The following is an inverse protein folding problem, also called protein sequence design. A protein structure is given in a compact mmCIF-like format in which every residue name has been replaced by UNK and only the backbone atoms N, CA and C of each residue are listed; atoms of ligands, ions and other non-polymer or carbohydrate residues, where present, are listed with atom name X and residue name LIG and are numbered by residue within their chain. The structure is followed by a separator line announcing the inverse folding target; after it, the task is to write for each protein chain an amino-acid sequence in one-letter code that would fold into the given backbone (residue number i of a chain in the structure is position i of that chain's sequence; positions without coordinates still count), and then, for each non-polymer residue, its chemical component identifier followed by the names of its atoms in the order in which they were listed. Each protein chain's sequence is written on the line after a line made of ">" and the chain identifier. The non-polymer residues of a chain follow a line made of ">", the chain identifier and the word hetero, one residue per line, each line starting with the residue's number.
data_IF_813006240308
#
_entry.id   IF_813006240308
#
_cell.length_a   1.000
_cell.length_b   1.000
_cell.length_c   1.000
_cell.angle_alpha   90.00
_cell.angle_beta   90.00
_cell.angle_gamma   90.00
#
_symmetry.space_group_name_H-M   'P 1'
#
loop_
_entity.id
_entity.type
_entity.pdbx_description
1 polymer ?
#
# COMPACT_ATOMS: atom_id res chain seq x y z
N UNK A 1 -18.50 -37.45 -0.61
CA UNK A 1 -19.77 -36.41 -0.87
C UNK A 1 -19.58 -35.46 0.36
N UNK A 2 -19.40 -35.59 1.53
CA UNK A 2 -19.33 -34.45 2.53
C UNK A 2 -18.21 -33.41 2.13
N UNK A 3 -16.62 -33.53 2.16
CA UNK A 3 -16.09 -32.92 1.81
C UNK A 3 -16.41 -31.92 0.44
N UNK A 4 -17.34 -32.66 -0.24
CA UNK A 4 -17.62 -31.35 -1.64
C UNK A 4 -18.58 -30.34 -1.23
N UNK A 5 -18.85 -31.05 0.02
CA UNK A 5 -20.36 -29.62 0.51
C UNK A 5 -19.57 -28.97 1.12
N UNK A 6 -18.91 -29.50 1.90
CA UNK A 6 -18.08 -28.51 2.31
C UNK A 6 -16.97 -27.58 1.51
N UNK A 7 -16.74 -27.90 1.17
CA UNK A 7 -15.76 -26.82 -0.37
C UNK A 7 -16.62 -26.18 -0.79
N UNK A 8 -17.83 -26.33 -1.67
CA UNK A 8 -19.10 -25.51 -2.03
C UNK A 8 -19.77 -24.65 -1.52
N UNK A 9 -19.75 -25.13 0.16
CA UNK A 9 -20.22 -23.49 0.71
C UNK A 9 -19.32 -23.11 0.96
N UNK A 10 -17.93 -23.16 1.01
CA UNK A 10 -16.93 -22.05 1.24
C UNK A 10 -16.37 -21.63 0.32
N UNK A 11 -17.06 -22.07 -1.11
CA UNK A 11 -16.98 -21.09 -2.70
C UNK A 11 -17.63 -20.38 -2.31
N UNK A 12 -19.46 -20.75 -1.96
CA UNK A 12 -20.53 -19.64 -1.71
C UNK A 12 -20.35 -18.40 -0.99
N UNK A 13 -19.86 -18.46 -0.16
CA UNK A 13 -19.22 -17.28 0.90
C UNK A 13 -17.99 -16.12 0.47
N UNK A 14 -16.97 -17.34 -0.17
CA UNK A 14 -15.55 -16.86 -0.74
C UNK A 14 -15.33 -16.76 -2.17
N UNK A 15 -16.04 -15.46 -2.65
CA UNK A 15 -14.95 -15.64 -4.08
C UNK A 15 -13.93 -15.94 -4.19
N UNK A 16 -13.05 -16.04 -5.48
CA UNK A 16 -11.78 -16.78 -5.59
C UNK A 16 -11.06 -15.54 -5.62
N UNK A 17 -11.92 -14.20 -6.13
CA UNK A 17 -11.27 -12.65 -6.42
C UNK A 17 -11.21 -12.08 -5.00
N UNK A 18 -11.69 -12.70 -3.47
CA UNK A 18 -12.22 -11.86 -2.26
C UNK A 18 -10.88 -11.87 -1.94
N UNK A 19 -9.36 -12.14 -1.56
CA UNK A 19 -8.33 -11.81 -1.41
C UNK A 19 -7.88 -10.58 -1.71
N UNK A 20 -8.12 -10.36 -3.09
CA UNK A 20 -7.76 -8.95 -3.62
C UNK A 20 -8.85 -8.17 -2.92
N UNK A 21 -9.91 -8.21 -2.69
CA UNK A 21 -10.88 -7.37 -2.75
C UNK A 21 -10.52 -6.86 -1.15
N UNK A 22 -10.91 -7.56 -0.50
CA UNK A 22 -9.90 -7.82 1.23
C UNK A 22 -8.57 -6.97 1.98
N UNK A 23 -8.10 -7.29 0.84
CA UNK A 23 -6.62 -6.25 0.85
C UNK A 23 -6.63 -4.88 0.45
N UNK A 24 -7.39 -4.71 -0.12
CA UNK A 24 -7.75 -3.36 -0.88
C UNK A 24 -9.03 -2.48 0.26
N UNK A 25 -9.79 -3.07 0.51
CA UNK A 25 -10.20 -2.85 1.81
C UNK A 25 -9.93 -2.54 3.05
N UNK A 26 -8.57 -3.48 3.36
CA UNK A 26 -8.41 -3.15 4.29
C UNK A 26 -7.20 -2.00 4.32
N UNK A 27 -6.67 -1.46 2.88
CA UNK A 27 -5.96 -0.54 2.84
C UNK A 27 -6.98 0.65 2.48
N UNK A 28 -8.10 0.67 2.31
CA UNK A 28 -8.54 1.82 2.14
C UNK A 28 -9.31 2.03 4.22
N UNK A 29 -9.19 1.13 4.20
CA UNK A 29 -9.85 1.29 5.65
C UNK A 29 -8.69 1.63 7.19
N UNK A 30 -7.18 1.12 6.92
CA UNK A 30 -6.74 1.20 8.05
C UNK A 30 -5.15 1.59 7.15
N UNK A 31 -4.65 0.94 6.43
CA UNK A 31 -3.04 1.20 5.60
C UNK A 31 -2.90 2.95 5.04
N UNK A 32 -4.12 3.09 4.54
CA UNK A 32 -3.90 4.92 3.91
C UNK A 32 -3.96 5.71 5.34
N UNK A 33 -5.14 6.06 6.14
CA UNK A 33 -4.34 6.71 7.33
C UNK A 33 -2.94 6.55 7.95
N UNK A 34 -2.36 4.99 8.26
CA UNK A 34 -1.57 4.45 8.42
C UNK A 34 -0.09 5.55 8.01
N UNK A 35 -0.21 5.66 6.79
CA UNK A 35 1.25 6.08 6.12
C UNK A 35 0.54 7.72 6.42
N UNK A 36 -0.44 8.42 6.43
CA UNK A 36 -0.56 9.63 6.81
C UNK A 36 -0.26 9.77 7.91
N UNK A 37 -0.53 9.22 9.06
CA UNK A 37 -0.25 9.48 10.69
C UNK A 37 1.45 9.39 10.72
N UNK A 38 1.89 8.27 9.71
CA UNK A 38 3.31 8.15 9.42
C UNK A 38 4.67 9.46 9.19
N UNK A 39 3.50 10.20 8.52
CA UNK A 39 4.47 10.91 7.91
C UNK A 39 3.70 12.63 9.10
N UNK A 40 2.96 12.58 9.80
CA UNK A 40 2.47 13.41 10.36
C UNK A 40 2.25 15.20 10.23
N UNK A 41 3.96 15.04 10.21
CA UNK A 41 3.78 16.86 9.89
C UNK A 41 4.65 17.03 9.06
N UNK A 42 4.02 17.89 7.78
CA UNK A 42 5.07 18.66 6.72
C UNK A 42 5.92 19.89 7.22
N UNK A 43 7.37 19.76 7.41
CA UNK A 43 7.99 21.03 7.80
C UNK A 43 8.05 21.63 6.19
N UNK A 44 7.99 23.09 6.30
CA UNK A 44 8.34 24.14 5.17
C UNK A 44 9.49 24.55 5.78
N UNK A 45 10.09 25.11 4.28
CA UNK A 45 11.37 26.53 4.90
C UNK A 45 10.54 27.45 4.40
N UNK A 46 9.39 28.06 5.04
CA UNK A 46 9.37 29.63 4.98
C UNK A 46 9.75 30.17 6.24
N UNK A 47 10.23 31.42 5.89
CA UNK A 47 10.74 32.26 7.60
C UNK A 47 9.45 32.34 8.18
N UNK A 48 9.36 32.14 9.81
CA UNK A 48 8.46 31.97 10.64
C UNK A 48 7.70 30.99 10.56
N UNK A 49 8.18 29.78 10.51
CA UNK A 49 8.00 28.62 10.84
C UNK A 49 6.83 27.85 10.55
N UNK A 50 6.58 28.16 9.43
CA UNK A 50 5.20 27.72 8.90
C UNK A 50 5.21 25.64 8.85
N UNK A 51 4.24 25.19 9.41
CA UNK A 51 4.42 23.59 9.19
C UNK A 51 3.00 23.16 8.69
N UNK A 52 2.25 21.95 8.39
CA UNK A 52 0.91 21.65 7.52
C UNK A 52 1.16 20.39 8.95
N UNK A 53 0.45 20.05 9.90
CA UNK A 53 -0.15 18.84 10.33
C UNK A 53 -1.17 18.12 10.00
N UNK A 54 -0.95 16.77 9.12
CA UNK A 54 -2.04 15.93 8.17
C UNK A 54 -2.57 15.60 9.48
N UNK A 55 -4.04 15.54 8.69
CA UNK A 55 -4.78 14.80 9.82
C UNK A 55 -5.53 13.72 9.17
N UNK A 56 -6.81 13.32 9.22
CA UNK A 56 -7.63 12.39 8.60
C UNK A 56 -7.77 12.30 7.01
N UNK A 57 -7.94 11.12 6.27
CA UNK A 57 -7.66 10.84 5.10
C UNK A 57 -9.45 10.10 5.22
N UNK A 58 -9.98 10.52 4.11
CA UNK A 58 -11.15 10.33 3.61
C UNK A 58 -10.86 10.18 1.85
N UNK A 59 -11.72 8.69 1.38
CA UNK A 59 -11.63 8.57 0.09
C UNK A 59 -13.42 8.43 -0.07
N UNK A 60 -13.32 9.67 -1.09
CA UNK A 60 -14.97 9.82 -1.71
C UNK A 60 -15.29 8.46 -2.35
N UNK A 61 -16.69 8.37 -3.47
CA UNK A 61 -16.78 7.68 -3.93
C UNK A 61 -16.62 8.00 -5.83
N UNK A 62 -16.77 6.64 -6.70
CA UNK A 62 -15.78 7.53 -7.73
C UNK A 62 -17.13 8.55 -8.28
N UNK A 63 -16.50 9.22 -9.06
CA UNK A 63 -17.30 10.47 -9.80
C UNK A 63 -16.30 10.98 -11.05
N UNK A 64 -16.73 11.74 -12.06
CA UNK A 64 -16.24 12.13 -13.44
C UNK A 64 -16.21 13.65 -12.84
N UNK A 65 -15.09 14.33 -13.31
CA UNK A 65 -15.50 15.89 -13.79
C UNK A 65 -15.15 16.15 -15.29
N UNK A 66 -16.34 16.86 -15.63
CA UNK A 66 -16.77 16.72 -16.74
C UNK A 66 -16.15 18.35 -17.38
N UNK A 67 -15.85 18.75 -18.56
CA UNK A 67 -15.40 19.72 -19.27
C UNK A 67 -16.00 20.77 -18.93
N UNK A 68 -17.13 21.35 -18.57
CA UNK A 68 -17.98 22.20 -17.79
C UNK A 68 -17.80 22.60 -16.00
N UNK A 69 -16.87 21.61 -15.75
CA UNK A 69 -17.00 21.62 -14.52
C UNK A 69 -17.41 20.45 -13.57
N UNK A 70 -18.72 19.99 -14.21
CA UNK A 70 -19.77 19.58 -13.43
C UNK A 70 -19.24 18.26 -12.88
N UNK A 71 -19.50 17.95 -11.77
CA UNK A 71 -19.25 16.59 -11.11
C UNK A 71 -20.29 15.46 -10.99
N UNK A 72 -20.20 14.47 -11.36
CA UNK A 72 -21.12 13.33 -11.37
C UNK A 72 -20.84 12.12 -11.05
N UNK A 73 -21.21 11.40 -10.77
CA UNK A 73 -21.03 10.00 -10.40
C UNK A 73 -20.84 8.67 -11.72
N UNK A 74 -19.78 8.33 -11.20
CA UNK A 74 -19.52 7.61 -12.74
C UNK A 74 -20.21 6.09 -12.66
N UNK A 75 -20.69 5.54 -13.32
CA UNK A 75 -20.51 4.07 -13.43
C UNK A 75 -19.48 3.10 -13.74
N UNK A 76 -19.02 1.96 -13.47
CA UNK A 76 -18.12 1.40 -14.34
C UNK A 76 -18.11 1.03 -15.40
N UNK A 77 -19.64 0.58 -16.07
CA UNK A 77 -20.29 0.79 -17.51
C UNK A 77 -19.56 1.97 -18.09
N UNK A 78 -20.00 3.01 -17.44
CA UNK A 78 -20.01 4.48 -18.36
C UNK A 78 -18.54 4.67 -18.24
N UNK A 79 -17.55 4.23 -16.93
CA UNK A 79 -16.23 4.36 -17.54
C UNK A 79 -15.20 3.51 -18.48
N UNK A 80 -15.64 2.59 -18.71
CA UNK A 80 -15.19 1.30 -19.98
C UNK A 80 -15.62 2.45 -21.49
N UNK A 81 -16.99 2.85 -21.48
CA UNK A 81 -17.23 3.23 -22.62
C UNK A 81 -16.84 4.54 -22.79
N UNK A 82 -16.51 5.24 -22.01
CA UNK A 82 -16.25 6.82 -22.53
C UNK A 82 -14.82 6.89 -21.92
N UNK A 83 -13.79 5.36 -22.36
CA UNK A 83 -12.37 5.52 -22.04
C UNK A 83 -11.96 6.24 -20.56
N UNK A 84 -12.83 6.42 -19.25
CA UNK A 84 -12.67 7.04 -18.39
C UNK A 84 -11.60 6.44 -17.33
N UNK A 85 -11.06 6.64 -16.27
CA UNK A 85 -10.72 6.21 -15.16
C UNK A 85 -11.69 6.52 -13.73
N UNK A 86 -11.95 4.74 -13.29
CA UNK A 86 -13.36 4.85 -12.50
C UNK A 86 -12.51 4.97 -11.26
N UNK A 87 -12.41 6.32 -10.51
CA UNK A 87 -11.53 6.69 -9.83
C UNK A 87 -12.35 7.48 -8.36
N UNK A 88 -11.98 7.55 -7.27
CA UNK A 88 -12.84 8.50 -5.91
C UNK A 88 -11.96 9.81 -5.93
N UNK A 89 -12.19 10.50 -5.38
CA UNK A 89 -11.43 11.85 -4.88
C UNK A 89 -10.88 11.37 -3.46
N UNK A 90 -9.92 11.86 -3.64
CA UNK A 90 -9.33 11.82 -2.25
C UNK A 90 -9.13 13.14 -1.26
N UNK A 91 -9.10 13.38 -0.09
CA UNK A 91 -9.67 14.72 0.65
C UNK A 91 -9.15 14.07 1.81
N UNK A 92 -8.01 15.29 2.04
CA UNK A 92 -7.26 15.52 3.63
C UNK A 92 -7.49 16.41 4.32
N UNK A 93 -7.98 16.19 5.54
CA UNK A 93 -7.66 17.51 6.65
C UNK A 93 -6.22 17.74 7.02
N UNK A 94 -5.81 19.31 6.69
CA UNK A 94 -4.78 19.86 6.97
C UNK A 94 -5.04 20.89 7.79
N UNK A 95 -3.92 21.19 8.84
CA UNK A 95 -4.41 22.08 9.59
C UNK A 95 -3.24 23.26 9.71
N UNK A 96 -2.67 24.00 9.13
CA UNK A 96 -1.79 25.01 9.43
C UNK A 96 -1.54 25.23 10.48
N UNK A 97 0.28 25.36 10.81
CA UNK A 97 0.38 25.96 12.37
C UNK A 97 1.39 26.69 11.97
N UNK A 98 1.43 27.96 12.56
CA UNK A 98 2.25 29.33 12.32
C UNK A 98 3.02 29.38 13.40
N UNK A 99 4.66 29.10 13.53
CA UNK A 99 5.05 29.65 14.67
C UNK A 99 6.48 28.31 14.71
N UNK A 100 7.33 28.97 15.06
CA UNK A 100 8.73 27.92 15.25
C UNK A 100 9.84 28.26 15.36
N UNK A 101 10.83 28.18 16.19
CA UNK A 101 11.72 28.91 17.39
C UNK A 101 11.51 29.68 18.05
N UNK A 102 10.88 29.03 19.22
CA UNK A 102 10.79 29.79 20.61
C UNK A 102 9.30 30.54 21.09
N UNK A 103 8.42 30.87 19.63
CA UNK A 103 7.28 31.61 20.02
C UNK A 103 6.18 30.41 20.29
N UNK A 104 4.82 30.85 20.54
CA UNK A 104 4.03 30.01 20.89
C UNK A 104 3.50 29.32 19.48
N UNK A 105 3.46 28.15 19.56
CA UNK A 105 2.77 27.76 18.27
C UNK A 105 1.18 27.87 18.08
N UNK A 106 0.53 28.50 17.29
CA UNK A 106 -0.33 28.88 16.76
C UNK A 106 -1.43 27.94 15.52
N UNK A 107 -2.34 26.88 15.65
CA UNK A 107 -3.00 26.08 15.11
C UNK A 107 -3.87 27.02 14.19
N UNK A 108 -3.82 27.33 13.12
CA UNK A 108 -4.94 27.79 12.28
C UNK A 108 -6.10 26.43 12.21
N UNK A 109 -7.17 26.97 11.40
CA UNK A 109 -8.69 26.00 11.02
C UNK A 109 -7.96 25.03 10.25
N UNK A 110 -8.24 23.77 10.59
CA UNK A 110 -8.21 22.21 9.82
C UNK A 110 -9.33 22.27 8.51
N UNK A 111 -8.98 22.75 7.86
CA UNK A 111 -9.30 22.38 6.38
C UNK A 111 -9.14 20.85 5.73
N UNK A 112 -10.42 20.82 5.00
CA UNK A 112 -10.28 19.18 4.30
C UNK A 112 -9.68 19.81 2.93
N UNK A 113 -9.09 18.79 2.37
CA UNK A 113 -8.09 19.39 0.66
C UNK A 113 -8.22 18.13 -0.17
N UNK A 114 -8.51 18.70 -1.07
CA UNK A 114 -8.51 17.43 -2.02
C UNK A 114 -6.95 17.55 -2.38
N UNK A 115 -6.71 16.03 -2.43
CA UNK A 115 -4.95 15.61 -2.71
C UNK A 115 -4.84 14.90 -4.19
N UNK A 116 -6.28 14.60 -4.42
CA UNK A 116 -6.31 13.54 -5.91
C UNK A 116 -7.02 12.70 -6.21
N UNK A 117 -6.94 11.89 -6.94
CA UNK A 117 -7.95 10.60 -7.38
C UNK A 117 -7.35 9.50 -6.90
N UNK A 118 -7.79 8.43 -6.39
CA UNK A 118 -8.07 7.18 -5.86
C UNK A 118 -8.70 6.57 -7.23
N UNK A 119 -8.07 5.16 -8.11
CA UNK A 119 -8.81 4.41 -9.15
C UNK A 119 -9.05 3.43 -7.65
N UNK A 120 -10.38 2.93 -7.67
CA UNK A 120 -11.16 2.21 -7.34
C UNK A 120 -11.71 0.80 -7.46
N UNK A 121 -11.19 -0.12 -6.86
CA UNK A 121 -11.36 -1.49 -7.37
C UNK A 121 -12.60 -2.40 -7.32
N UNK A 122 -13.27 -2.56 -8.41
CA UNK A 122 -14.50 -3.09 -8.93
C UNK A 122 -14.99 -4.29 -7.61
N UNK A 123 -16.12 -4.48 -7.18
CA UNK A 123 -16.46 -5.07 -5.78
C UNK A 123 -16.16 -4.66 -4.18
N UNK A 124 -15.28 -3.68 -4.35
CA UNK A 124 -14.56 -3.01 -3.21
C UNK A 124 -15.40 -2.35 -2.19
N UNK A 125 -15.46 -1.83 -1.34
CA UNK A 125 -16.40 -1.16 -0.38
C UNK A 125 -16.94 0.31 -0.80
N UNK A 126 -15.90 0.67 -1.51
CA UNK A 126 -16.09 2.26 -2.21
C UNK A 126 -16.58 2.07 -3.54
N UNK A 127 -16.68 1.27 -3.80
CA UNK A 127 -17.64 0.74 -5.51
C UNK A 127 -18.86 0.86 -5.37
N UNK A 128 -19.95 1.52 -6.27
CA UNK A 128 -20.98 1.63 -6.36
C UNK A 128 -21.81 0.35 -6.44
N UNK A 129 -21.08 -1.00 -6.85
CA UNK A 129 -21.19 -2.05 -7.06
C UNK A 129 -21.41 -3.01 -5.74
N UNK A 130 -20.63 -2.64 -5.09
CA UNK A 130 -20.76 -3.20 -3.21
C UNK A 130 -21.82 -3.40 -2.56
N UNK A 131 -22.49 -4.41 -2.74
CA UNK A 131 -23.37 -4.92 -1.82
C UNK A 131 -25.21 -4.66 -2.31
N UNK A 132 -25.02 -4.53 -4.16
CA UNK A 132 -26.17 -4.24 -5.02
C UNK A 132 -26.50 -6.34 -5.38
N UNK A 133 -27.83 -5.96 -5.32
CA UNK A 133 -28.63 -7.35 -5.96
C UNK A 133 -28.43 -8.10 -7.25
N UNK A 134 -28.70 -9.12 -7.70
CA UNK A 134 -28.23 -9.65 -8.91
C UNK A 134 -28.99 -8.64 -10.04
N UNK A 135 -30.57 -8.02 -9.47
CA UNK A 135 -31.64 -7.80 -10.15
C UNK A 135 -30.44 -5.75 -10.80
N UNK A 136 -30.31 -5.36 -9.34
CA UNK A 136 -29.37 -4.06 -9.57
C UNK A 136 -28.54 -4.13 -10.02
N UNK A 137 -27.75 -5.38 -10.30
CA UNK A 137 -26.49 -5.70 -11.06
C UNK A 137 -26.76 -5.44 -12.51
N UNK A 138 -27.65 -5.82 -13.10
CA UNK A 138 -28.45 -6.06 -14.49
C UNK A 138 -29.09 -4.13 -14.80
N UNK A 139 -29.82 -3.63 -13.68
CA UNK A 139 -29.82 -2.60 -13.95
C UNK A 139 -29.15 -1.48 -14.56
N UNK A 140 -27.73 -1.84 -14.00
CA UNK A 140 -26.49 -0.92 -14.10
C UNK A 140 -26.10 -1.24 -14.96
N UNK A 141 -26.46 -2.33 -15.83
CA UNK A 141 -25.58 -2.68 -16.59
C UNK A 141 -24.58 -3.66 -16.60
N UNK A 142 -24.34 -4.40 -15.79
CA UNK A 142 -23.49 -5.11 -14.96
C UNK A 142 -23.60 -6.39 -15.24
N UNK A 143 -22.89 -7.57 -15.40
CA UNK A 143 -22.91 -8.89 -15.26
C UNK A 143 -22.76 -9.44 -14.06
N UNK A 144 -23.56 -9.92 -13.55
CA UNK A 144 -24.17 -10.50 -11.75
C UNK A 144 -22.86 -11.38 -11.59
N UNK A 145 -22.63 -12.16 -12.18
CA UNK A 145 -21.47 -13.68 -12.60
C UNK A 145 -20.06 -12.99 -12.99
N UNK A 146 -19.60 -11.71 -12.76
CA UNK A 146 -18.35 -10.98 -13.36
C UNK A 146 -17.99 -11.37 -11.89
N UNK A 147 -16.52 -11.65 -11.32
CA UNK A 147 -16.03 -11.88 -10.39
C UNK A 147 -15.39 -10.11 -9.82
N UNK A 148 -15.59 -9.32 -10.29
CA UNK A 148 -14.88 -7.90 -10.05
C UNK A 148 -13.19 -8.45 -9.61
N UNK A 149 -12.89 -7.15 -8.56
CA UNK A 149 -11.59 -7.18 -8.15
C UNK A 149 -10.43 -6.81 -9.72
N UNK A 150 -10.69 -6.07 -10.45
CA UNK A 150 -9.77 -5.22 -10.91
C UNK A 150 -10.36 -3.61 -11.30
N UNK A 151 -9.59 -3.20 -12.24
CA UNK A 151 -9.79 -1.82 -11.78
C UNK A 151 -10.17 -1.12 -13.41
N UNK A 152 -10.50 -0.09 -13.54
CA UNK A 152 -10.59 0.70 -14.88
C UNK A 152 -10.21 1.91 -14.81
N UNK A 153 -9.31 1.95 -15.94
CA UNK A 153 -8.44 2.82 -16.29
C UNK A 153 -8.28 3.25 -17.50
N UNK A 154 -8.38 4.50 -17.58
CA UNK A 154 -8.82 4.83 -19.29
C UNK A 154 -9.62 3.92 -20.13
N UNK A 155 -10.74 3.53 -19.41
CA UNK A 155 -11.18 2.83 -20.29
C UNK A 155 -10.84 1.18 -20.13
N UNK A 156 -10.14 0.88 -20.38
CA UNK A 156 -8.88 -0.10 -20.13
C UNK A 156 -9.55 -0.83 -19.12
N UNK A 157 -9.73 -2.25 -18.32
CA UNK A 157 -9.54 -3.47 -17.70
C UNK A 157 -7.95 -3.72 -16.77
N UNK A 158 -7.82 -3.22 -15.81
CA UNK A 158 -6.44 -3.73 -15.45
C UNK A 158 -6.58 -4.42 -13.92
N UNK A 159 -5.31 -5.73 -13.98
CA UNK A 159 -5.58 -6.26 -12.29
C UNK A 159 -4.42 -6.51 -12.25
N UNK A 160 -4.60 -6.20 -10.77
CA UNK A 160 -3.24 -6.55 -10.17
C UNK A 160 -2.63 -7.85 -9.75
N UNK A 161 -1.53 -8.58 -10.31
CA UNK A 161 -0.95 -9.58 -10.65
C UNK A 161 -0.71 -9.79 -8.89
N UNK A 162 -1.32 -11.20 -8.11
CA UNK A 162 -0.21 -11.11 -6.55
C UNK A 162 1.31 -11.60 -6.85
N UNK A 163 2.18 -10.61 -6.33
CA UNK A 163 4.00 -11.21 -6.39
C UNK A 163 4.03 -11.83 -5.29
N UNK A 164 4.76 -12.97 -5.39
CA UNK A 164 5.38 -13.35 -4.46
C UNK A 164 6.71 -13.23 -4.33
N UNK A 165 7.43 -12.78 -3.17
CA UNK A 165 7.99 -12.27 -2.38
C UNK A 165 8.49 -13.06 -1.19
N UNK A 166 10.14 -12.90 -1.23
CA UNK A 166 10.82 -13.77 0.26
C UNK A 166 10.07 -13.25 1.62
N UNK A 167 10.26 -13.56 2.52
CA UNK A 167 9.56 -13.32 3.42
C UNK A 167 10.55 -11.90 4.77
N UNK A 168 10.28 -10.59 4.62
CA UNK A 168 11.39 -10.03 5.15
C UNK A 168 11.01 -9.96 6.46
N UNK A 169 11.91 -9.09 7.16
CA UNK A 169 12.55 -8.91 8.03
C UNK A 169 13.10 -10.76 9.19
N UNK A 170 12.81 -11.52 8.24
CA UNK A 170 13.42 -12.56 9.44
C UNK A 170 14.79 -12.97 8.84
N UNK A 171 15.35 -14.02 9.48
CA UNK A 171 16.87 -14.60 9.18
C UNK A 171 16.83 -16.06 8.58
N UNK A 172 17.14 -15.75 7.14
CA UNK A 172 17.26 -16.71 6.62
C UNK A 172 18.68 -17.23 6.69
N UNK A 173 18.71 -18.72 6.77
CA UNK A 173 20.22 -19.71 6.77
C UNK A 173 20.23 -20.29 5.49
N UNK A 174 21.28 -20.33 4.61
CA UNK A 174 21.57 -20.43 3.50
C UNK A 174 23.06 -21.65 3.77
N UNK A 175 22.95 -22.47 3.37
CA UNK A 175 24.49 -22.88 2.41
C UNK A 175 24.63 -22.90 1.21
N UNK A 176 25.21 -22.33 0.84
CA UNK A 176 25.91 -21.74 -1.08
C UNK A 176 27.39 -22.55 -1.21
N UNK A 177 27.46 -23.29 -2.21
CA UNK A 177 28.85 -23.61 -2.96
C UNK A 177 28.96 -23.13 -3.77
N UNK A 178 30.38 -22.47 -3.79
CA UNK A 178 31.10 -21.44 -4.56
C UNK A 178 32.91 -21.88 -4.40
N UNK A 179 32.72 -22.09 -5.81
CA UNK A 179 34.49 -22.86 -5.88
C UNK A 179 34.56 -24.00 -5.09
N UNK A 180 33.92 -25.01 -5.02
CA UNK A 180 33.57 -26.24 -4.68
C UNK A 180 34.02 -25.89 -2.64
N UNK A 181 33.82 -24.46 -2.02
CA UNK A 181 34.28 -24.15 -1.18
C UNK A 181 32.38 -24.18 -0.55
N UNK A 182 32.21 -24.72 0.66
CA UNK A 182 30.75 -24.62 1.38
C UNK A 182 31.08 -23.35 2.43
N UNK A 183 30.27 -22.59 1.53
CA UNK A 183 30.00 -21.13 2.68
C UNK A 183 28.79 -21.09 3.07
N UNK A 184 28.61 -20.83 4.54
CA UNK A 184 27.52 -20.67 5.36
C UNK A 184 27.12 -19.24 5.44
N UNK A 185 25.89 -18.80 5.40
CA UNK A 185 25.63 -17.95 5.29
C UNK A 185 24.31 -17.10 6.00
N UNK A 186 24.04 -15.91 6.56
CA UNK A 186 22.47 -15.73 6.96
C UNK A 186 22.02 -14.44 6.39
N UNK A 187 20.77 -14.62 5.72
CA UNK A 187 20.42 -13.47 5.10
C UNK A 187 19.01 -12.72 5.72
N UNK A 188 19.21 -11.24 5.99
CA UNK A 188 17.84 -10.61 6.00
C UNK A 188 17.49 -9.71 5.29
N UNK A 189 16.09 -9.76 4.73
CA UNK A 189 15.69 -8.61 3.81
C UNK A 189 15.18 -7.72 5.21
N UNK A 190 16.10 -6.72 5.61
CA UNK A 190 15.08 -5.90 6.45
C UNK A 190 14.58 -4.51 5.81
N UNK A 191 13.13 -4.46 5.68
CA UNK A 191 11.95 -3.37 5.22
C UNK A 191 11.64 -2.79 6.50
N UNK A 192 11.73 -1.15 6.67
CA UNK A 192 10.86 -0.36 6.72
C UNK A 192 10.61 1.11 5.94
N UNK A 193 9.58 1.25 6.23
CA UNK A 193 9.25 2.47 5.95
C UNK A 193 9.37 2.85 4.05
N UNK A 194 9.19 1.97 3.57
CA UNK A 194 9.35 1.38 2.32
C UNK A 194 10.65 1.09 1.91
N UNK A 195 11.84 0.84 2.67
CA UNK A 195 12.76 1.14 2.21
C UNK A 195 13.18 -0.37 2.23
N UNK A 196 13.84 -1.20 1.63
CA UNK A 196 14.37 -2.58 1.21
C UNK A 196 16.25 -2.43 1.65
N UNK A 197 16.38 -3.52 2.65
CA UNK A 197 18.05 -3.51 3.15
C UNK A 197 18.53 -4.78 2.85
N UNK A 198 19.56 -5.19 2.25
CA UNK A 198 19.72 -6.85 2.21
C UNK A 198 20.97 -6.96 3.32
N UNK A 199 20.98 -7.24 4.68
CA UNK A 199 22.05 -7.78 5.36
C UNK A 199 22.13 -8.78 5.10
N UNK A 200 23.63 -9.53 5.34
CA UNK A 200 24.04 -10.98 5.03
C UNK A 200 25.54 -10.64 6.21
N UNK A 201 25.36 -12.41 6.69
CA UNK A 201 26.52 -12.93 7.42
C UNK A 201 27.17 -14.07 6.85
N UNK A 202 27.93 -13.71 6.56
CA UNK A 202 28.86 -15.27 5.93
C UNK A 202 30.04 -15.80 7.08
N UNK A 203 29.54 -16.73 7.26
CA UNK A 203 31.18 -17.51 7.67
C UNK A 203 32.12 -17.84 7.09
N UNK A 204 33.23 -17.55 6.95
CA UNK A 204 34.59 -17.68 6.32
C UNK A 204 35.30 -19.09 6.68
N UNK A 205 36.07 -19.66 5.77
CA UNK A 205 36.88 -20.55 6.26
C UNK A 205 37.96 -20.89 7.58
N UNK A 206 37.93 -19.46 7.99
CA UNK A 206 38.72 -19.52 9.10
C UNK A 206 37.94 -19.40 10.61
N UNK A 207 36.58 -19.71 9.69
CA UNK A 207 35.38 -19.80 11.11
C UNK A 207 35.16 -18.41 11.73
N UNK A 208 35.61 -17.27 10.99
CA UNK A 208 35.04 -15.61 11.13
C UNK A 208 34.30 -15.27 10.46
N UNK A 209 33.22 -14.57 11.11
CA UNK A 209 32.06 -14.20 10.54
C UNK A 209 32.24 -12.89 9.89
N UNK A 210 32.02 -12.28 8.86
CA UNK A 210 31.96 -11.17 7.86
C UNK A 210 30.27 -10.40 7.76
N UNK A 211 29.88 -9.47 8.25
CA UNK A 211 29.10 -8.66 7.62
C UNK A 211 28.63 -7.60 6.44
N UNK A 212 28.14 -8.05 5.51
CA UNK A 212 27.99 -6.71 4.37
C UNK A 212 26.33 -6.24 5.02
N UNK A 213 26.27 -5.02 4.65
CA UNK A 213 24.91 -4.01 4.57
C UNK A 213 24.72 -2.91 3.85
N UNK A 214 24.06 -1.97 3.52
CA UNK A 214 23.65 -1.09 2.43
C UNK A 214 24.72 -0.05 2.94
N UNK A 215 25.82 0.21 1.85
CA UNK A 215 26.67 1.70 2.48
C UNK A 215 27.79 1.22 3.07
N UNK A 216 28.60 0.03 3.17
CA UNK A 216 29.62 -0.88 3.42
C UNK A 216 30.35 -1.37 2.20
N UNK A 217 31.47 -0.42 1.95
CA UNK A 217 32.09 -1.13 0.28
C UNK A 217 32.71 -2.62 0.24
N UNK A 218 32.58 -2.78 1.56
CA UNK A 218 33.14 -4.54 1.60
C UNK A 218 32.18 -5.29 2.78
N UNK A 219 33.30 -6.39 3.58
CA UNK A 219 32.87 -7.38 4.18
C UNK A 219 33.74 -6.41 5.67
N UNK A 220 33.07 -6.46 6.76
CA UNK A 220 33.61 -6.32 7.64
C UNK A 220 33.06 -7.28 8.70
N UNK A 221 34.52 -7.81 9.97
CA UNK A 221 33.85 -9.07 10.86
C UNK A 221 33.27 -7.74 11.92
N UNK A 222 32.12 -9.27 12.09
CA UNK A 222 30.65 -8.94 13.02
C UNK A 222 31.46 -8.49 14.51
N UNK A 223 32.50 -8.65 15.22
CA UNK A 223 33.07 -7.98 16.03
C UNK A 223 33.66 -6.96 16.23
N UNK A 224 34.10 -6.38 15.20
CA UNK A 224 33.99 -4.64 14.72
C UNK A 224 32.96 -4.26 14.87
N UNK A 225 31.76 -4.92 13.92
CA UNK A 225 30.06 -4.03 13.94
C UNK A 225 29.30 -4.41 15.54
N UNK A 226 29.88 -5.39 16.34
CA UNK A 226 29.38 -5.33 17.47
C UNK A 226 29.84 -4.51 18.53
N UNK A 227 31.35 -3.98 18.31
CA UNK A 227 32.09 -3.24 19.05
C UNK A 227 31.42 -1.64 19.01
N UNK A 228 31.29 -1.24 17.96
CA UNK A 228 30.70 0.31 17.26
C UNK A 228 29.12 0.05 17.43
N UNK A 229 28.80 -1.23 17.71
CA UNK A 229 27.07 -0.73 18.39
C UNK A 229 27.02 -0.79 19.93
N UNK A 230 28.31 -1.04 20.62
CA UNK A 230 28.18 -0.75 22.02
C UNK A 230 28.11 -2.12 22.67
N UNK A 231 28.61 -3.43 22.44
CA UNK A 231 28.65 -4.85 23.00
C UNK A 231 29.75 -4.62 23.54
#
# INVERSE_FOLDING_TARGET
>A
METQTIVDSFFKENSLVKHQIDSFNRFLDYKLQKIVDEVGVIETEIKGGYKVKLGKIRVGKPINKEADGSIRKITPMEARIRDLSYSAPLYLEMTPVIGGEGEEEIEGETVEVYIGELPIMLGSKACYLHGKSREELIEMGEDPRDPLGYFIINGSERVLVTQEDLVQNRILCEKTERNNKTIYGAKVFSTRHGFRALCTVERQEDGKLNVTFPGLSGSIPLVILMKALGA
#
